data_IF_367795536354
#
_entry.id   IF_367795536354
#
_cell.length_a   1.000
_cell.length_b   1.000
_cell.length_c   1.000
_cell.angle_alpha   90.00
_cell.angle_beta   90.00
_cell.angle_gamma   90.00
#
_symmetry.space_group_name_H-M   'P 1'
#
loop_
_entity.id
_entity.type
_entity.pdbx_description
1 polymer ?
#
# COMPACT_ATOMS: atom_id res chain seq x y z
N UNK A 1 21.30 -4.57 9.48
CA UNK A 1 20.98 -6.01 8.52
C UNK A 1 19.27 -6.37 8.96
N UNK A 2 18.18 -5.72 7.56
CA UNK A 2 17.57 -6.85 7.89
C UNK A 2 17.59 -7.84 6.96
N UNK A 3 17.56 -8.85 7.52
CA UNK A 3 17.24 -9.75 6.87
C UNK A 3 16.05 -10.22 6.32
N UNK A 4 16.32 -10.22 5.10
CA UNK A 4 15.34 -10.43 3.92
C UNK A 4 14.73 -12.05 4.60
N UNK A 5 13.41 -11.82 5.57
CA UNK A 5 12.70 -13.32 5.18
C UNK A 5 12.50 -13.92 3.80
N UNK A 6 12.69 -15.04 4.02
CA UNK A 6 12.65 -15.62 2.63
C UNK A 6 10.91 -15.63 2.38
N UNK A 7 10.12 -15.22 1.72
CA UNK A 7 8.92 -14.98 1.51
C UNK A 7 8.82 -16.45 0.47
N UNK A 8 8.10 -17.65 1.69
CA UNK A 8 7.94 -18.63 0.79
C UNK A 8 6.71 -18.72 -0.44
N UNK A 9 6.93 -19.27 -1.36
CA UNK A 9 6.10 -19.18 -2.74
C UNK A 9 4.31 -19.35 -2.24
N UNK A 10 4.52 -20.60 -1.18
CA UNK A 10 3.27 -20.86 -0.83
C UNK A 10 1.98 -19.60 0.11
N UNK A 11 3.13 -18.82 0.47
CA UNK A 11 2.31 -17.93 0.67
C UNK A 11 1.46 -17.25 -0.40
N UNK A 12 1.29 -17.07 -1.77
CA UNK A 12 1.34 -16.39 -3.06
C UNK A 12 0.08 -17.65 -2.98
N UNK A 13 -1.27 -17.16 -4.16
CA UNK A 13 -2.03 -17.25 -4.48
C UNK A 13 -1.71 -17.79 -6.20
N UNK A 14 -2.30 -18.49 -7.19
CA UNK A 14 -2.15 -18.67 -8.40
C UNK A 14 -1.61 -17.67 -8.89
N UNK A 15 -3.03 -16.55 -9.05
CA UNK A 15 -2.33 -15.27 -9.49
C UNK A 15 -1.83 -14.45 -8.87
N UNK A 16 -1.49 -14.42 -7.88
CA UNK A 16 -0.25 -14.10 -7.29
C UNK A 16 1.50 -14.37 -7.83
N UNK A 17 1.28 -15.43 -8.72
CA UNK A 17 2.64 -16.48 -8.94
C UNK A 17 2.84 -15.67 -9.92
N UNK A 18 1.79 -16.13 -10.69
CA UNK A 18 1.88 -15.30 -12.23
C UNK A 18 2.14 -13.72 -12.29
N UNK A 19 1.93 -13.09 -11.18
CA UNK A 19 2.35 -11.67 -11.52
C UNK A 19 3.87 -11.61 -10.62
N UNK A 20 4.15 -12.73 -10.09
CA UNK A 20 5.70 -12.70 -9.47
C UNK A 20 6.55 -13.36 -10.74
N UNK A 21 5.81 -14.09 -11.77
CA UNK A 21 6.91 -14.09 -13.05
C UNK A 21 6.81 -13.35 -13.88
N UNK A 22 5.96 -12.44 -14.09
CA UNK A 22 6.13 -11.19 -15.11
C UNK A 22 6.62 -10.15 -14.61
N UNK A 23 6.94 -10.15 -13.11
CA UNK A 23 7.70 -9.02 -12.64
C UNK A 23 9.43 -9.78 -12.60
N UNK A 24 9.35 -10.87 -12.34
CA UNK A 24 10.44 -11.00 -12.65
C UNK A 24 11.10 -10.91 -13.88
N UNK A 25 10.52 -11.72 -14.62
CA UNK A 25 10.99 -11.34 -16.48
C UNK A 25 11.31 -9.89 -16.94
N UNK A 26 10.68 -8.96 -16.33
CA UNK A 26 10.24 -7.48 -16.57
C UNK A 26 11.83 -7.40 -15.63
N UNK A 27 12.82 -7.67 -14.81
CA UNK A 27 13.91 -7.05 -14.38
C UNK A 27 14.72 -7.95 -14.59
N UNK A 28 14.67 -9.02 -15.10
CA UNK A 28 15.82 -9.79 -16.36
C UNK A 28 15.51 -8.81 -17.16
N UNK A 29 14.87 -8.59 -18.05
CA UNK A 29 15.40 -7.31 -19.55
C UNK A 29 15.45 -6.61 -19.13
N UNK A 30 15.22 -5.64 -17.73
CA UNK A 30 15.86 -4.41 -17.49
C UNK A 30 16.71 -4.48 -17.01
N UNK A 31 17.38 -5.58 -16.62
CA UNK A 31 18.42 -5.68 -16.61
C UNK A 31 19.91 -6.22 -17.35
N UNK A 32 19.18 -6.64 -18.49
CA UNK A 32 19.25 -6.87 -19.69
C UNK A 32 19.66 -5.28 -21.09
N UNK A 33 18.70 -4.75 -20.94
CA UNK A 33 19.00 -3.20 -21.57
C UNK A 33 19.81 -2.53 -20.81
N UNK A 34 20.41 -2.81 -19.39
CA UNK A 34 21.34 -2.02 -18.39
C UNK A 34 22.79 -2.57 -19.05
N UNK A 35 23.03 -3.74 -18.66
CA UNK A 35 24.43 -4.50 -18.74
C UNK A 35 24.44 -4.86 -20.01
N UNK A 36 24.16 -5.11 -20.87
CA UNK A 36 23.86 -5.72 -22.02
C UNK A 36 24.47 -7.16 -22.25
N UNK A 37 24.26 -7.94 -20.56
CA UNK A 37 24.83 -8.96 -20.11
C UNK A 37 23.70 -9.73 -19.52
N UNK A 38 23.78 -11.26 -19.87
CA UNK A 38 22.90 -12.37 -19.20
C UNK A 38 23.13 -12.03 -17.20
N UNK A 39 22.33 -12.10 -16.50
CA UNK A 39 22.15 -11.88 -15.69
C UNK A 39 22.95 -13.19 -14.57
N UNK A 40 24.05 -13.09 -14.14
CA UNK A 40 24.89 -14.18 -13.27
C UNK A 40 23.64 -15.12 -12.23
N UNK A 41 23.92 -16.47 -11.53
CA UNK A 41 22.59 -17.05 -11.01
C UNK A 41 22.92 -16.56 -9.37
N UNK A 42 23.63 -15.38 -8.91
CA UNK A 42 23.63 -14.37 -7.65
C UNK A 42 22.04 -13.58 -8.09
N UNK A 43 22.30 -12.75 -9.59
CA UNK A 43 21.47 -11.91 -9.38
C UNK A 43 20.09 -12.32 -9.83
N UNK A 44 20.47 -13.39 -10.20
CA UNK A 44 18.63 -14.47 -10.73
C UNK A 44 18.11 -15.01 -9.47
N UNK A 45 18.71 -15.23 -8.36
CA UNK A 45 18.04 -15.21 -7.10
C UNK A 45 17.66 -14.06 -6.44
N UNK A 46 18.48 -13.03 -6.71
CA UNK A 46 18.06 -11.60 -6.01
C UNK A 46 16.44 -11.13 -6.64
N UNK A 47 16.98 -11.32 -8.27
CA UNK A 47 15.49 -10.94 -8.37
C UNK A 47 14.03 -12.31 -8.50
N UNK A 48 14.24 -13.17 -7.85
CA UNK A 48 13.24 -13.65 -7.75
C UNK A 48 13.12 -13.09 -6.03
N UNK A 49 14.06 -12.76 -5.43
CA UNK A 49 13.27 -12.59 -4.20
C UNK A 49 12.65 -10.98 -4.14
N UNK A 50 13.41 -10.22 -5.22
CA UNK A 50 12.58 -8.89 -5.29
C UNK A 50 11.29 -8.99 -5.26
N UNK A 51 11.06 -10.09 -6.96
CA UNK A 51 9.39 -10.05 -7.07
C UNK A 51 8.52 -10.66 -6.57
N UNK A 52 8.94 -11.91 -5.61
CA UNK A 52 8.29 -12.04 -4.10
C UNK A 52 7.74 -10.39 -3.25
N UNK A 53 8.99 -9.83 -2.90
CA UNK A 53 9.08 -8.72 -2.09
C UNK A 53 8.06 -7.63 -2.73
N UNK A 54 7.92 -7.08 -3.73
CA UNK A 54 7.36 -6.43 -4.34
C UNK A 54 5.64 -6.64 -4.38
N UNK A 55 5.29 -8.04 -4.99
CA UNK A 55 4.29 -8.40 -4.98
C UNK A 55 3.46 -8.40 -3.37
N UNK A 56 4.16 -8.97 -2.38
CA UNK A 56 3.79 -8.83 -0.99
C UNK A 56 3.71 -7.46 -0.87
N UNK A 57 4.44 -6.61 -0.63
CA UNK A 57 4.31 -5.01 -0.62
C UNK A 57 2.85 -4.57 -1.45
N UNK A 58 2.59 -4.81 -2.71
CA UNK A 58 1.00 -4.66 -3.27
C UNK A 58 0.42 -5.13 -2.91
N UNK A 59 -0.05 -6.44 -2.38
CA UNK A 59 -0.82 -7.08 -1.58
C UNK A 59 -0.93 -6.34 -0.23
N UNK A 60 0.13 -5.93 0.82
CA UNK A 60 -0.19 -5.02 1.90
C UNK A 60 -0.86 -3.75 2.12
N UNK A 61 -0.35 -3.66 0.65
CA UNK A 61 -1.05 -2.56 0.04
C UNK A 61 -2.62 -1.86 -0.02
N UNK A 62 -3.16 -3.32 -1.09
CA UNK A 62 -4.39 -3.48 -1.24
C UNK A 62 -5.06 -3.81 0.04
N UNK A 63 -4.55 -4.31 0.72
CA UNK A 63 -5.11 -4.84 1.79
C UNK A 63 -5.32 -3.55 2.85
N UNK A 64 -4.49 -2.75 2.70
CA UNK A 64 -4.73 -1.51 3.69
C UNK A 64 -5.43 -0.26 3.10
N UNK A 65 -5.47 -0.20 1.92
CA UNK A 65 -6.97 0.69 1.05
C UNK A 65 -8.13 0.09 1.43
N UNK A 66 -8.37 -1.50 1.40
CA UNK A 66 -9.40 -2.12 1.55
C UNK A 66 -9.95 -1.94 3.12
N UNK A 67 -8.84 -1.54 3.99
CA UNK A 67 -9.03 -1.15 5.67
C UNK A 67 -9.45 -0.08 5.71
N UNK A 68 -9.09 0.94 5.25
CA UNK A 68 -9.12 2.47 5.20
C UNK A 68 -10.65 2.59 4.29
N UNK A 69 -10.27 2.22 3.61
CA UNK A 69 -11.73 2.42 2.72
C UNK A 69 -13.47 1.64 3.35
N UNK A 70 -13.18 0.50 4.56
CA UNK A 70 -13.85 -0.05 5.47
C UNK A 70 -13.93 1.26 6.32
N UNK A 71 -12.84 1.85 7.39
CA UNK A 71 -12.48 3.01 7.93
C UNK A 71 -12.93 4.24 7.09
N UNK A 72 -14.47 4.36 6.56
CA UNK A 72 -14.27 5.89 5.99
C UNK A 72 -14.78 6.26 6.90
N UNK A 73 -14.20 7.71 7.08
CA UNK A 73 -14.91 8.47 8.18
C UNK A 73 -16.77 8.97 8.25
N UNK A 74 -17.33 8.84 9.37
CA UNK A 74 -18.63 8.67 8.96
C UNK A 74 -18.76 10.14 8.69
N UNK A 75 -19.41 10.50 7.31
CA UNK A 75 -19.51 11.60 6.61
C UNK A 75 -20.25 12.19 7.82
N UNK A 76 -20.02 13.52 8.34
CA UNK A 76 -20.46 14.56 9.29
C UNK A 76 -21.76 14.92 8.74
N UNK A 77 -23.06 14.27 8.69
CA UNK A 77 -23.98 14.85 8.28
C UNK A 77 -24.27 16.34 8.46
N UNK A 78 -24.72 16.86 7.09
CA UNK A 78 -25.26 18.35 7.21
C UNK A 78 -25.79 18.68 8.41
N UNK A 79 -25.78 19.80 8.96
CA UNK A 79 -26.56 20.29 10.24
C UNK A 79 -28.13 19.80 10.55
N UNK A 80 -28.17 19.94 8.83
CA UNK A 80 -30.05 20.38 8.37
C UNK A 80 -30.47 19.11 8.47
N UNK A 81 -29.69 17.76 8.73
CA UNK A 81 -30.12 16.50 8.79
C UNK A 81 -29.90 16.01 10.51
N UNK A 82 -29.37 16.74 11.28
CA UNK A 82 -29.10 16.44 12.69
C UNK A 82 -30.65 16.61 13.41
N UNK A 83 -30.71 16.36 14.20
CA UNK A 83 -31.70 16.34 15.58
C UNK A 83 -31.36 17.83 16.16
N UNK A 84 -32.17 18.72 16.52
CA UNK A 84 -32.07 19.58 17.48
C UNK A 84 -31.20 19.09 18.69
N UNK A 85 -31.21 18.27 19.14
CA UNK A 85 -30.50 17.50 20.44
C UNK A 85 -29.53 17.20 20.17
N UNK A 86 -28.95 16.53 18.55
CA UNK A 86 -27.68 16.37 18.08
C UNK A 86 -26.66 17.38 17.83
N UNK A 87 -26.94 18.80 17.57
CA UNK A 87 -26.79 20.20 17.43
C UNK A 87 -25.79 20.33 18.21
N UNK A 88 -24.90 20.52 19.00
CA UNK A 88 -24.22 21.29 19.53
C UNK A 88 -23.97 22.61 19.51
N UNK A 89 -24.77 23.39 20.47
CA UNK A 89 -24.98 24.48 20.41
C UNK A 89 -23.69 25.75 20.20
N UNK A 90 -23.46 26.41 19.32
CA UNK A 90 -22.84 27.11 18.20
C UNK A 90 -21.43 27.68 19.42
N UNK A 91 -20.59 26.87 19.83
CA UNK A 91 -19.32 27.33 20.81
C UNK A 91 -18.41 28.50 20.74
N UNK A 92 -18.82 29.75 20.62
CA UNK A 92 -17.93 31.08 20.21
C UNK A 92 -16.59 30.33 20.52
N UNK A 93 -16.42 29.98 21.44
CA UNK A 93 -14.90 29.42 22.02
C UNK A 93 -14.15 28.77 21.06
N UNK A 94 -14.99 28.06 20.25
CA UNK A 94 -14.16 27.05 19.55
C UNK A 94 -14.20 27.90 17.79
N UNK A 95 -14.52 28.81 17.64
CA UNK A 95 -14.42 29.66 16.64
C UNK A 95 -13.15 30.53 16.53
N UNK A 96 -12.87 31.23 17.80
CA UNK A 96 -11.40 31.82 18.10
C UNK A 96 -10.34 31.61 18.05
N UNK A 97 -10.15 30.10 18.79
CA UNK A 97 -9.03 28.45 18.41
C UNK A 97 -8.62 28.49 16.92
N UNK A 98 -9.68 29.02 15.68
CA UNK A 98 -9.18 28.36 14.63
C UNK A 98 -9.15 29.37 13.88
N UNK A 99 -8.74 30.58 14.10
CA UNK A 99 -8.13 32.11 13.83
C UNK A 99 -6.78 32.19 14.52
N UNK A 100 -6.07 31.37 14.96
CA UNK A 100 -5.03 31.87 15.79
C UNK A 100 -4.14 30.70 14.90
N UNK A 101 -3.41 31.40 13.84
CA UNK A 101 -2.44 31.10 12.81
C UNK A 101 -1.03 31.10 14.18
N UNK A 102 -0.34 29.82 14.97
CA UNK A 102 1.00 29.90 15.13
C UNK A 102 1.89 29.44 14.14
#
# INVERSE_FOLDING_TARGET
MNEKKMISIDQFTTQEREEIDVIYHSLLEKYRQRTAKEPDSKKEKEFTLDARQQVMSLKLIKQKALADKAKKPVRRKKPESLSASEVSDFNWSASVAKGRRR
#
